data_IF_056972860131
#
_entry.id   IF_056972860131
#
_cell.length_a   1.000
_cell.length_b   1.000
_cell.length_c   1.000
_cell.angle_alpha   90.00
_cell.angle_beta   90.00
_cell.angle_gamma   90.00
#
_symmetry.space_group_name_H-M   'P 1'
#
loop_
_entity.id
_entity.type
_entity.pdbx_description
1 polymer ?
#
# COMPACT_ATOMS: atom_id res chain seq x y z
N UNK A 1 16.21 79.02 -47.85
CA UNK A 1 17.19 78.77 -48.43
C UNK A 1 16.83 77.30 -48.98
N UNK A 2 16.74 77.42 -50.17
CA UNK A 2 16.45 75.94 -51.13
C UNK A 2 17.71 75.02 -51.35
N UNK A 3 18.01 73.72 -50.47
CA UNK A 3 18.58 72.86 -50.91
C UNK A 3 18.13 71.84 -51.70
N UNK A 4 18.29 71.96 -53.09
CA UNK A 4 18.63 70.78 -54.04
C UNK A 4 19.23 69.98 -53.58
N UNK A 5 18.77 68.52 -53.53
CA UNK A 5 19.56 67.13 -53.42
C UNK A 5 19.22 66.50 -54.59
N UNK A 6 19.25 66.21 -56.11
CA UNK A 6 19.07 65.23 -56.68
C UNK A 6 20.46 64.91 -57.49
N UNK A 7 21.56 63.81 -56.60
CA UNK A 7 21.54 62.79 -57.45
C UNK A 7 22.76 61.79 -56.77
N UNK A 8 22.94 60.38 -57.31
CA UNK A 8 23.26 59.33 -57.02
C UNK A 8 23.99 58.95 -55.86
N UNK A 9 24.21 57.92 -55.16
CA UNK A 9 24.56 56.49 -56.25
C UNK A 9 23.73 55.37 -55.86
N UNK A 10 23.19 54.27 -56.70
CA UNK A 10 22.70 53.37 -56.84
C UNK A 10 23.53 52.02 -56.76
N UNK A 11 23.90 51.65 -55.72
CA UNK A 11 24.76 50.20 -55.83
C UNK A 11 23.94 49.41 -56.93
N UNK A 12 25.16 49.46 -58.13
CA UNK A 12 24.26 48.09 -58.89
C UNK A 12 24.80 46.70 -58.40
N UNK A 13 24.42 46.09 -57.64
CA UNK A 13 24.55 44.62 -56.83
C UNK A 13 24.72 43.89 -58.06
N UNK A 14 25.68 43.23 -58.73
CA UNK A 14 25.62 42.20 -60.17
C UNK A 14 24.87 40.95 -59.45
N UNK A 15 23.90 40.97 -59.25
CA UNK A 15 22.68 40.03 -59.95
C UNK A 15 21.03 40.74 -60.15
N UNK A 16 21.00 41.58 -61.09
CA UNK A 16 19.48 41.96 -61.46
C UNK A 16 19.09 40.91 -62.92
N UNK A 17 18.53 39.56 -61.69
CA UNK A 17 17.59 38.70 -62.41
C UNK A 17 16.50 39.99 -62.87
N UNK A 18 16.26 40.44 -64.51
CA UNK A 18 14.98 40.42 -64.50
C UNK A 18 13.72 39.77 -64.36
N UNK A 19 13.00 40.67 -63.64
CA UNK A 19 11.47 40.10 -63.34
C UNK A 19 10.27 39.50 -64.42
N UNK A 20 10.96 39.48 -65.85
CA UNK A 20 10.31 38.92 -66.75
C UNK A 20 11.08 37.84 -66.66
N UNK A 21 12.44 37.52 -66.64
CA UNK A 21 13.37 36.35 -66.74
C UNK A 21 12.62 35.03 -65.81
N UNK A 22 12.23 35.43 -64.57
CA UNK A 22 11.61 34.93 -63.48
C UNK A 22 10.27 34.17 -63.48
N UNK A 23 9.57 35.11 -65.24
CA UNK A 23 8.15 34.55 -65.46
C UNK A 23 7.90 34.04 -66.73
N UNK A 24 9.34 33.84 -67.07
CA UNK A 24 9.76 33.21 -68.34
C UNK A 24 9.35 31.73 -68.81
N UNK A 25 9.86 30.96 -67.42
CA UNK A 25 9.84 29.74 -67.22
C UNK A 25 11.40 28.85 -67.66
N UNK A 26 12.24 29.23 -68.47
CA UNK A 26 12.99 28.94 -69.29
C UNK A 26 14.14 28.71 -68.37
N UNK A 27 14.12 27.73 -67.64
CA UNK A 27 15.33 26.97 -66.45
C UNK A 27 16.17 26.53 -67.15
N UNK A 28 17.85 26.75 -67.56
CA UNK A 28 18.58 25.95 -68.13
C UNK A 28 18.70 24.74 -67.34
N UNK A 29 18.88 23.52 -67.91
CA UNK A 29 19.25 22.37 -67.18
C UNK A 29 20.21 22.32 -66.07
N UNK A 30 21.19 23.40 -66.04
CA UNK A 30 22.43 23.32 -64.85
C UNK A 30 21.50 24.07 -64.06
N UNK A 31 20.73 25.09 -64.02
CA UNK A 31 19.81 25.70 -62.89
C UNK A 31 18.97 24.62 -62.52
N UNK A 32 18.04 23.58 -62.90
CA UNK A 32 17.53 22.47 -62.50
C UNK A 32 18.39 21.41 -61.41
N UNK A 33 19.74 21.17 -61.71
CA UNK A 33 20.37 20.30 -60.43
C UNK A 33 20.97 21.21 -59.99
N UNK A 34 21.30 22.36 -59.86
CA UNK A 34 21.64 23.23 -59.01
C UNK A 34 20.64 23.29 -57.76
N UNK A 35 19.03 24.04 -58.27
CA UNK A 35 18.25 23.05 -57.42
C UNK A 35 18.19 21.94 -56.72
N UNK A 36 17.97 20.84 -57.64
CA UNK A 36 18.07 19.74 -56.62
C UNK A 36 19.31 19.73 -55.53
N UNK A 37 20.63 20.18 -55.59
CA UNK A 37 21.02 20.16 -55.21
C UNK A 37 21.32 20.56 -53.65
N UNK A 38 20.37 21.86 -53.84
CA UNK A 38 20.02 23.26 -52.57
C UNK A 38 19.29 22.61 -51.75
N UNK A 39 17.65 21.53 -52.78
CA UNK A 39 16.91 20.56 -52.24
C UNK A 39 17.46 19.82 -51.02
N UNK A 40 18.22 19.09 -51.78
CA UNK A 40 18.95 18.27 -50.79
C UNK A 40 19.71 17.75 -49.99
N UNK A 41 20.42 19.03 -49.91
CA UNK A 41 21.15 19.68 -48.66
C UNK A 41 20.34 20.17 -48.03
N UNK A 42 19.18 20.45 -48.03
CA UNK A 42 18.12 21.48 -46.95
C UNK A 42 16.79 20.82 -46.59
N UNK A 43 17.17 19.60 -46.94
CA UNK A 43 15.68 18.70 -46.79
C UNK A 43 15.22 19.24 -45.23
N UNK A 44 15.63 18.85 -44.36
CA UNK A 44 15.36 19.18 -42.88
C UNK A 44 14.67 20.36 -43.01
N UNK A 45 15.31 21.37 -43.55
CA UNK A 45 14.46 22.77 -43.85
C UNK A 45 13.14 23.23 -44.42
N UNK A 46 13.12 22.44 -45.35
CA UNK A 46 11.87 22.73 -46.45
C UNK A 46 10.84 21.35 -45.64
N UNK A 47 10.94 20.16 -44.55
CA UNK A 47 10.32 19.49 -44.19
C UNK A 47 9.70 20.12 -43.03
N UNK A 48 10.32 21.72 -42.33
CA UNK A 48 9.97 22.22 -40.87
C UNK A 48 9.24 23.11 -41.82
N UNK A 49 9.41 23.85 -42.96
CA UNK A 49 8.61 24.97 -43.36
C UNK A 49 7.10 24.59 -43.92
N UNK A 50 7.13 22.72 -44.55
CA UNK A 50 5.52 22.21 -44.93
C UNK A 50 5.33 21.48 -43.33
N UNK A 51 5.52 21.94 -42.42
CA UNK A 51 5.12 21.52 -41.40
C UNK A 51 5.08 19.62 -41.00
N UNK A 52 6.02 19.05 -42.07
CA UNK A 52 6.59 17.77 -42.19
C UNK A 52 7.51 17.52 -40.83
N UNK A 53 7.81 18.41 -39.87
CA UNK A 53 8.82 18.25 -39.30
C UNK A 53 8.20 17.41 -38.33
N UNK A 54 8.86 17.00 -36.77
CA UNK A 54 8.61 16.63 -35.30
C UNK A 54 7.87 17.83 -34.79
N UNK A 55 8.07 19.31 -35.18
CA UNK A 55 7.15 20.28 -35.08
C UNK A 55 5.71 20.26 -34.77
N UNK A 56 5.69 20.10 -36.11
CA UNK A 56 4.07 19.97 -37.21
C UNK A 56 3.17 18.82 -36.75
N UNK A 57 3.91 17.89 -35.97
CA UNK A 57 2.93 16.84 -35.46
C UNK A 57 3.00 16.75 -33.94
N UNK A 58 3.52 17.90 -33.06
CA UNK A 58 3.11 18.24 -32.14
C UNK A 58 1.91 18.78 -31.33
N UNK A 59 0.68 17.83 -30.91
CA UNK A 59 -0.29 18.14 -30.49
C UNK A 59 0.04 19.24 -29.02
N UNK A 60 1.43 18.98 -28.29
CA UNK A 60 1.73 19.20 -26.99
C UNK A 60 1.97 20.79 -26.70
N UNK A 61 1.98 21.34 -27.98
CA UNK A 61 3.28 22.42 -27.94
C UNK A 61 4.59 22.68 -27.24
N UNK A 62 5.20 21.56 -26.94
CA UNK A 62 6.68 21.36 -26.36
C UNK A 62 7.29 20.96 -27.18
N UNK A 63 6.97 19.78 -27.94
CA UNK A 63 8.09 19.31 -28.98
C UNK A 63 9.07 20.30 -29.90
N UNK A 64 10.46 20.78 -29.81
CA UNK A 64 10.78 21.39 -30.97
C UNK A 64 11.65 20.74 -31.33
N UNK A 65 12.14 21.30 -32.99
CA UNK A 65 13.15 20.59 -33.55
C UNK A 65 14.50 21.62 -33.62
N UNK A 66 15.21 21.28 -33.98
CA UNK A 66 16.35 21.96 -34.07
C UNK A 66 16.53 22.92 -35.42
N UNK A 67 16.06 24.05 -35.29
CA UNK A 67 16.02 25.03 -36.69
C UNK A 67 17.30 25.08 -37.20
N UNK A 68 17.06 24.39 -38.04
CA UNK A 68 18.01 24.17 -38.94
C UNK A 68 18.15 25.10 -39.74
N UNK A 69 18.64 26.44 -40.45
CA UNK A 69 18.81 27.41 -40.79
C UNK A 69 19.26 26.79 -42.36
N UNK A 70 18.66 27.47 -43.22
CA UNK A 70 18.99 27.06 -44.87
C UNK A 70 20.29 27.29 -44.82
N UNK A 71 21.01 26.42 -45.26
CA UNK A 71 22.48 26.17 -45.72
C UNK A 71 22.39 26.56 -47.08
N UNK A 72 22.73 27.79 -47.10
CA UNK A 72 22.86 28.80 -48.15
C UNK A 72 24.51 28.39 -48.78
N UNK A 73 24.68 27.53 -50.04
CA UNK A 73 25.79 27.77 -50.59
C UNK A 73 26.12 29.78 -51.04
N UNK A 74 26.44 30.21 -49.89
CA UNK A 74 27.24 31.03 -50.57
C UNK A 74 28.30 30.94 -50.84
N UNK A 75 28.71 30.89 -52.29
CA UNK A 75 30.33 31.04 -53.13
C UNK A 75 30.66 32.03 -52.21
N UNK A 76 32.35 31.92 -51.76
CA UNK A 76 32.52 33.04 -51.26
C UNK A 76 32.14 34.34 -51.32
N UNK A 77 31.48 35.03 -50.21
CA UNK A 77 30.79 36.37 -50.59
C UNK A 77 32.50 37.23 -50.44
N UNK A 78 32.81 37.70 -51.73
CA UNK A 78 33.43 38.82 -52.12
C UNK A 78 33.30 39.91 -51.17
N UNK A 79 34.02 39.79 -50.24
CA UNK A 79 34.47 41.38 -49.41
C UNK A 79 34.15 42.23 -50.00
N UNK A 80 34.05 43.25 -49.98
CA UNK A 80 34.13 44.43 -50.50
C UNK A 80 35.12 45.37 -49.94
N UNK A 81 35.93 46.04 -50.70
CA UNK A 81 37.07 46.53 -50.53
C UNK A 81 37.47 47.55 -48.73
N UNK A 82 35.79 48.25 -48.62
CA UNK A 82 35.65 48.41 -47.26
C UNK A 82 35.82 47.48 -46.00
N UNK A 83 34.41 46.41 -46.63
CA UNK A 83 35.01 45.17 -45.33
C UNK A 83 36.18 44.69 -45.23
N UNK A 84 37.14 44.80 -46.06
CA UNK A 84 38.57 44.49 -45.58
C UNK A 84 38.91 45.68 -44.97
N UNK A 85 39.43 46.52 -45.14
CA UNK A 85 39.63 47.85 -44.90
C UNK A 85 39.28 48.55 -43.59
N UNK A 86 38.27 48.07 -43.09
CA UNK A 86 37.30 48.33 -41.75
C UNK A 86 37.09 47.25 -41.27
N UNK A 87 37.68 46.35 -40.40
CA UNK A 87 37.44 45.43 -39.63
C UNK A 87 37.26 46.07 -38.24
N UNK A 88 36.34 45.74 -37.37
CA UNK A 88 35.85 46.64 -36.25
C UNK A 88 37.31 45.44 -35.38
N UNK A 89 38.62 46.70 -35.15
CA UNK A 89 39.20 46.70 -33.98
C UNK A 89 39.03 46.33 -33.02
N UNK A 90 38.92 45.21 -32.21
CA UNK A 90 38.14 44.79 -31.12
C UNK A 90 39.31 46.06 -29.67
N UNK A 91 38.78 46.94 -29.18
CA UNK A 91 39.20 48.15 -28.72
C UNK A 91 40.20 47.38 -27.10
N UNK A 92 41.17 47.29 -27.24
CA UNK A 92 42.40 46.67 -26.28
C UNK A 92 41.91 47.05 -24.93
N UNK A 93 41.56 46.13 -24.77
CA UNK A 93 41.25 45.85 -22.87
C UNK A 93 42.03 46.53 -22.10
N UNK A 94 42.00 47.49 -21.81
CA UNK A 94 42.96 48.36 -21.03
C UNK A 94 42.36 47.13 -19.59
N UNK A 95 43.73 47.10 -18.74
CA UNK A 95 43.62 45.99 -17.66
C UNK A 95 42.78 46.58 -16.63
N UNK A 96 41.69 45.82 -16.20
CA UNK A 96 40.44 46.15 -15.37
C UNK A 96 40.93 46.38 -14.23
N UNK A 97 40.46 47.85 -13.82
CA UNK A 97 41.11 47.99 -12.64
C UNK A 97 39.94 46.90 -11.59
N UNK A 98 40.70 46.62 -10.54
CA UNK A 98 40.47 45.60 -9.11
C UNK A 98 39.42 46.17 -8.68
N UNK A 99 38.35 45.77 -8.68
CA UNK A 99 36.83 45.82 -7.94
C UNK A 99 37.19 45.91 -6.48
N UNK A 100 37.08 47.14 -6.40
CA UNK A 100 36.59 47.30 -4.83
C UNK A 100 36.02 46.59 -4.43
N UNK A 101 36.41 45.90 -2.86
CA UNK A 101 35.46 45.14 -2.28
C UNK A 101 34.15 45.85 -1.78
N UNK A 102 33.04 45.10 -2.33
CA UNK A 102 31.60 45.90 -2.25
C UNK A 102 31.18 45.55 -1.08
N UNK A 103 30.65 46.52 -0.29
CA UNK A 103 30.57 45.94 1.07
C UNK A 103 29.02 45.18 0.82
N UNK A 104 29.13 43.71 1.75
CA UNK A 104 28.07 42.29 2.00
C UNK A 104 27.68 43.02 3.70
N UNK A 105 26.16 43.47 3.23
CA UNK A 105 25.64 43.55 4.61
C UNK A 105 25.00 41.71 4.56
N UNK A 106 25.67 41.12 5.70
CA UNK A 106 25.85 39.93 6.57
C UNK A 106 24.51 40.08 7.63
N UNK A 107 23.33 41.14 7.09
CA UNK A 107 22.03 40.68 7.86
C UNK A 107 21.08 40.23 6.78
N UNK A 108 21.29 38.94 7.56
CA UNK A 108 20.28 37.77 7.35
C UNK A 108 18.68 37.98 7.51
N UNK A 109 18.10 39.12 7.14
CA UNK A 109 16.36 38.84 7.59
C UNK A 109 15.63 38.29 7.56
N UNK A 110 15.56 37.56 8.73
CA UNK A 110 14.72 36.47 8.88
C UNK A 110 12.88 36.95 8.10
N UNK A 111 12.67 36.97 7.35
CA UNK A 111 11.38 36.97 6.64
C UNK A 111 10.25 36.31 6.28
N UNK A 112 9.90 35.72 8.43
CA UNK A 112 8.66 35.04 8.51
C UNK A 112 7.60 35.87 8.87
N UNK A 113 6.32 35.49 7.84
CA UNK A 113 5.07 36.33 7.96
C UNK A 113 4.35 35.42 9.51
N UNK A 114 3.63 36.52 10.04
CA UNK A 114 2.74 35.47 11.11
C UNK A 114 2.12 34.43 10.78
N UNK A 115 1.31 34.65 9.45
CA UNK A 115 0.92 33.39 8.96
C UNK A 115 1.52 32.20 9.01
N UNK A 116 3.12 32.23 8.58
CA UNK A 116 3.60 30.73 8.65
C UNK A 116 4.09 30.57 10.03
N UNK A 117 4.22 31.31 10.74
CA UNK A 117 4.51 30.72 12.40
C UNK A 117 3.13 30.15 13.12
N UNK A 118 2.18 30.72 12.43
CA UNK A 118 0.54 30.73 13.55
C UNK A 118 0.20 29.05 12.28
N UNK A 119 0.28 28.57 11.13
CA UNK A 119 -0.39 27.73 10.45
C UNK A 119 0.69 26.95 10.01
N UNK A 120 1.47 26.54 11.46
CA UNK A 120 2.25 25.22 10.79
C UNK A 120 0.93 23.96 11.21
N UNK A 121 1.33 23.00 10.00
CA UNK A 121 0.23 21.95 9.51
C UNK A 121 0.32 21.44 10.81
N UNK A 122 -1.14 21.71 11.50
CA UNK A 122 -1.13 20.55 12.58
C UNK A 122 -0.86 18.94 12.42
N UNK A 123 0.13 18.41 13.26
CA UNK A 123 0.63 16.99 12.65
C UNK A 123 -0.79 16.30 12.56
N UNK A 124 -1.50 15.69 12.02
CA UNK A 124 -2.67 15.13 11.71
C UNK A 124 -2.87 13.30 12.94
N UNK A 125 -3.60 14.10 14.11
CA UNK A 125 -3.69 13.16 15.10
C UNK A 125 -4.13 11.67 14.29
N UNK A 126 -4.23 10.74 14.15
CA UNK A 126 -4.97 9.12 13.73
C UNK A 126 -5.63 9.45 14.27
N UNK A 127 -7.11 9.36 13.48
CA UNK A 127 -8.35 8.99 13.26
C UNK A 127 -8.52 7.75 13.84
N UNK A 128 -8.49 7.90 15.66
CA UNK A 128 -9.26 6.38 16.31
C UNK A 128 -10.28 6.19 16.00
N UNK A 129 -10.58 5.22 14.77
CA UNK A 129 -11.94 4.32 14.20
C UNK A 129 -12.57 4.20 15.06
N UNK A 130 -13.77 5.01 15.59
CA UNK A 130 -14.49 4.82 16.74
C UNK A 130 -15.45 3.45 15.96
N UNK A 131 -14.62 2.23 15.93
CA UNK A 131 -15.52 1.17 15.95
C UNK A 131 -17.13 1.20 16.87
N UNK A 132 -17.97 1.47 16.50
CA UNK A 132 -19.51 0.84 17.44
C UNK A 132 -19.49 -0.71 18.09
N UNK A 133 -19.04 -0.70 19.14
CA UNK A 133 -19.03 -2.02 19.91
C UNK A 133 -20.40 -2.76 19.34
N UNK A 134 -20.41 -3.10 18.67
CA UNK A 134 -21.32 -4.30 18.36
C UNK A 134 -21.89 -4.81 19.22
N UNK A 135 -23.32 -5.06 19.79
CA UNK A 135 -23.73 -5.96 20.52
C UNK A 135 -23.65 -7.38 20.35
N UNK A 136 -22.93 -7.83 20.94
CA UNK A 136 -23.01 -9.66 20.93
C UNK A 136 -24.08 -10.14 21.23
N UNK A 137 -25.01 -10.79 20.54
CA UNK A 137 -26.20 -11.14 21.21
C UNK A 137 -25.74 -12.43 21.30
N UNK A 138 -25.57 -12.18 23.00
CA UNK A 138 -25.23 -13.72 23.41
C UNK A 138 -26.41 -14.25 24.05
N UNK A 139 -27.18 -15.21 22.67
CA UNK A 139 -28.33 -16.01 23.30
C UNK A 139 -27.98 -16.91 24.31
N UNK A 140 -28.56 -16.83 25.97
CA UNK A 140 -28.33 -17.65 26.66
C UNK A 140 -28.46 -19.30 25.93
N UNK A 141 -27.71 -20.10 26.12
CA UNK A 141 -28.00 -21.59 25.85
C UNK A 141 -28.37 -22.48 27.08
N UNK A 142 -29.11 -22.86 26.71
CA UNK A 142 -30.03 -23.90 28.48
C UNK A 142 -29.67 -25.01 27.91
N UNK A 143 -28.59 -24.77 28.59
CA UNK A 143 -27.55 -26.21 28.20
C UNK A 143 -27.55 -27.40 29.47
N UNK A 144 -28.81 -27.18 30.60
CA UNK A 144 -28.69 -27.31 31.56
C UNK A 144 -29.90 -28.27 31.98
N UNK A 145 -29.55 -29.89 32.16
CA UNK A 145 -30.74 -30.50 32.81
C UNK A 145 -31.43 -29.84 34.09
N UNK A 146 -32.80 -29.92 34.20
CA UNK A 146 -33.53 -29.73 35.92
C UNK A 146 -32.64 -30.44 36.60
N UNK A 147 -31.87 -31.59 36.57
CA UNK A 147 -31.15 -31.97 37.56
C UNK A 147 -30.18 -31.60 37.81
N UNK A 148 -29.67 -30.53 36.80
CA UNK A 148 -28.13 -29.75 36.95
C UNK A 148 -28.29 -28.85 38.00
N UNK A 149 -29.53 -28.45 37.42
CA UNK A 149 -29.96 -26.86 37.87
C UNK A 149 -29.93 -27.25 39.64
N UNK A 150 -31.19 -28.14 40.25
CA UNK A 150 -31.62 -28.05 41.47
C UNK A 150 -30.03 -28.71 41.91
N UNK A 151 -29.30 -30.03 41.84
CA UNK A 151 -28.23 -30.49 42.48
C UNK A 151 -27.45 -30.24 42.32
N UNK A 152 -27.35 -28.81 41.99
CA UNK A 152 -26.07 -27.99 42.26
C UNK A 152 -25.18 -28.50 43.77
N UNK A 153 -24.50 -28.44 43.66
CA UNK A 153 -23.26 -29.39 45.11
C UNK A 153 -23.36 -27.56 46.15
N UNK A 154 -24.40 -27.97 47.01
CA UNK A 154 -24.54 -27.40 48.21
C UNK A 154 -23.23 -26.51 48.70
N UNK A 155 -22.98 -25.87 48.63
CA UNK A 155 -21.48 -25.33 49.57
C UNK A 155 -21.41 -25.85 50.92
N UNK A 156 -20.48 -26.61 51.05
CA UNK A 156 -20.16 -27.77 52.37
C UNK A 156 -19.85 -26.82 53.38
N UNK A 157 -21.10 -26.17 54.38
CA UNK A 157 -21.14 -25.25 55.57
C UNK A 157 -19.98 -25.24 55.75
N UNK A 158 -19.11 -24.23 56.18
CA UNK A 158 -17.29 -24.66 57.15
C UNK A 158 -18.53 -25.19 58.08
N UNK A 159 -17.57 -26.10 59.35
CA UNK A 159 -17.96 -27.26 60.00
C UNK A 159 -17.98 -25.95 61.09
N UNK A 160 -18.88 -25.54 61.87
CA UNK A 160 -18.45 -25.00 63.16
C UNK A 160 -17.94 -25.74 63.82
N UNK A 161 -16.37 -26.12 63.96
CA UNK A 161 -16.16 -26.54 65.23
C UNK A 161 -16.46 -26.27 66.45
N UNK A 162 -17.50 -26.91 67.13
CA UNK A 162 -18.19 -26.69 68.59
C UNK A 162 -16.63 -26.91 68.92
N UNK A 163 -15.90 -26.11 69.50
CA UNK A 163 -14.46 -26.77 70.37
C UNK A 163 -15.31 -27.20 71.90
N UNK A 164 -14.67 -28.48 72.23
CA UNK A 164 -15.48 -28.80 73.15
C UNK A 164 -14.91 -28.10 74.15
N UNK A 165 -16.01 -27.81 75.35
CA UNK A 165 -15.14 -26.86 76.84
C UNK A 165 -14.69 -27.83 77.59
N UNK A 166 -12.94 -27.21 77.23
CA UNK A 166 -12.16 -28.65 78.15
C UNK A 166 -12.20 -28.23 79.68
N UNK A 167 -13.76 -28.72 79.96
CA UNK A 167 -13.68 -28.81 81.51
C UNK A 167 -14.34 -30.51 81.83
N UNK A 168 -12.93 -30.93 82.02
CA UNK A 168 -13.51 -32.51 82.73
C UNK A 168 -14.48 -32.93 83.50
N UNK A 169 -15.84 -33.16 82.88
CA UNK A 169 -17.01 -33.25 83.47
C UNK A 169 -16.96 -34.33 84.78
N UNK A 170 -15.74 -35.22 84.56
CA UNK A 170 -15.27 -36.20 84.98
C UNK A 170 -14.40 -36.29 86.13
N UNK A 171 -14.61 -35.86 87.15
CA UNK A 171 -13.15 -36.04 87.89
C UNK A 171 -12.11 -37.33 88.00
N UNK A 172 -11.52 -37.10 87.31
CA UNK A 172 -10.09 -38.35 87.15
C UNK A 172 -9.76 -39.33 88.70
N UNK A 173 -10.06 -38.41 89.99
CA UNK A 173 -9.50 -38.50 90.95
C UNK A 173 -10.36 -39.61 91.88
N UNK A 174 -11.52 -39.67 91.25
CA UNK A 174 -12.47 -40.39 92.03
C UNK A 174 -12.69 -41.90 91.35
N UNK A 175 -11.98 -42.60 92.05
CA UNK A 175 -11.90 -44.26 91.45
C UNK A 175 -13.07 -44.41 92.22
N UNK A 176 -13.96 -45.27 90.55
CA UNK A 176 -15.12 -45.86 91.75
C UNK A 176 -14.63 -47.42 92.38
N UNK A 177 -15.04 -47.53 93.70
CA UNK A 177 -14.98 -48.47 94.04
C UNK A 177 -16.08 -49.34 94.10
N UNK A 178 -17.22 -50.29 93.69
CA UNK A 178 -17.85 -50.67 92.80
C UNK A 178 -17.35 -51.52 92.20
N UNK A 179 -17.25 -52.58 93.19
CA UNK A 179 -17.10 -54.04 92.46
C UNK A 179 -18.45 -54.95 93.57
N UNK A 180 -19.34 -55.47 92.38
CA UNK A 180 -20.26 -56.23 93.02
C UNK A 180 -19.70 -57.88 93.15
N UNK A 181 -20.27 -58.28 94.54
CA UNK A 181 -19.88 -59.72 94.75
C UNK A 181 -19.51 -60.61 93.41
N UNK A 182 -20.93 -60.51 92.64
CA UNK A 182 -20.78 -61.46 91.56
C UNK A 182 -19.23 -61.23 90.61
N UNK A 183 -19.25 -59.93 89.97
CA UNK A 183 -18.12 -59.59 89.89
C UNK A 183 -16.43 -60.35 89.95
N UNK A 184 -16.23 -60.57 91.74
CA UNK A 184 -15.19 -61.35 92.20
C UNK A 184 -15.57 -62.44 92.28
N UNK A 185 -16.66 -63.36 92.13
CA UNK A 185 -16.93 -64.64 92.60
C UNK A 185 -17.11 -65.44 91.44
N UNK A 186 -17.27 -64.96 90.07
CA UNK A 186 -17.23 -65.32 88.88
C UNK A 186 -16.52 -64.56 87.79
N UNK A 187 -15.00 -64.46 87.98
CA UNK A 187 -14.41 -64.25 86.79
C UNK A 187 -13.93 -65.50 85.95
N UNK A 188 -14.81 -65.13 84.65
CA UNK A 188 -14.69 -66.23 83.61
C UNK A 188 -13.46 -66.64 83.48
N UNK A 189 -13.30 -68.04 83.54
CA UNK A 189 -11.97 -69.08 82.97
C UNK A 189 -12.20 -68.67 82.00
N UNK A 190 -10.97 -68.25 81.20
CA UNK A 190 -10.39 -68.43 79.71
C UNK A 190 -10.92 -69.35 79.08
N UNK A 191 -12.38 -69.35 78.24
CA UNK A 191 -12.58 -70.53 77.00
C UNK A 191 -11.28 -70.41 76.29
N UNK A 192 -10.22 -72.08 76.65
CA UNK A 192 -9.67 -71.83 75.07
C UNK A 192 -10.27 -72.26 74.49
N UNK A 193 -10.29 -71.58 73.06
CA UNK A 193 -10.93 -71.96 71.65
C UNK A 193 -10.11 -73.37 71.05
N UNK A 194 -11.14 -74.79 71.64
CA UNK A 194 -10.67 -75.81 70.65
C UNK A 194 -10.80 -74.96 69.02
N UNK A 195 -9.73 -75.05 68.47
CA UNK A 195 -9.44 -75.38 66.98
C UNK A 195 -9.86 -77.07 66.78
N UNK A 196 -10.62 -77.18 66.13
CA UNK A 196 -11.06 -77.85 65.24
C UNK A 196 -12.30 -78.36 64.20
N UNK A 197 -11.70 -78.31 63.06
CA UNK A 197 -11.95 -79.59 62.05
C UNK A 197 -13.88 -79.25 61.87
N UNK A 198 -14.60 -78.52 60.85
CA UNK A 198 -15.50 -78.95 60.05
C UNK A 198 -15.91 -77.95 59.31
N UNK A 199 -15.38 -77.73 57.93
CA UNK A 199 -15.41 -76.64 56.78
C UNK A 199 -14.58 -76.17 57.06
N UNK A 200 -13.52 -76.24 55.51
CA UNK A 200 -11.92 -76.15 55.50
C UNK A 200 -11.60 -74.65 55.52
N UNK A 201 -10.03 -74.68 56.34
CA UNK A 201 -9.52 -73.24 55.69
C UNK A 201 -8.99 -72.74 54.54
N UNK A 202 -10.00 -73.38 53.58
CA UNK A 202 -9.58 -72.70 51.92
C UNK A 202 -11.19 -72.80 51.58
N UNK A 203 -12.34 -71.93 52.11
CA UNK A 203 -13.26 -71.41 51.34
C UNK A 203 -12.64 -70.06 50.80
N UNK A 204 -11.58 -69.82 49.53
CA UNK A 204 -11.73 -68.32 48.84
C UNK A 204 -13.41 -69.02 48.34
N UNK A 205 -14.11 -67.97 48.83
CA UNK A 205 -15.37 -67.64 48.15
C UNK A 205 -15.16 -66.93 46.47
N UNK A 206 -14.86 -68.28 45.77
CA UNK A 206 -14.58 -67.35 44.29
C UNK A 206 -16.26 -66.56 43.87
N UNK A 207 -15.71 -65.59 43.77
CA UNK A 207 -16.26 -64.61 43.16
C UNK A 207 -17.10 -65.51 42.23
N UNK A 208 -18.59 -65.36 41.76
CA UNK A 208 -19.35 -66.43 41.08
C UNK A 208 -18.98 -66.31 39.41
N UNK A 209 -18.16 -64.73 39.25
CA UNK A 209 -17.93 -64.41 37.80
C UNK A 209 -16.16 -64.45 37.86
N UNK A 210 -15.84 -65.59 37.37
CA UNK A 210 -14.44 -66.02 37.24
C UNK A 210 -13.49 -64.75 36.73
N UNK A 211 -12.19 -64.34 37.51
CA UNK A 211 -11.62 -63.09 36.88
C UNK A 211 -10.95 -63.14 35.62
N UNK A 212 -11.22 -64.23 35.36
CA UNK A 212 -10.49 -64.61 33.92
C UNK A 212 -11.50 -64.50 32.21
N UNK A 213 -12.63 -64.35 32.36
CA UNK A 213 -13.48 -64.53 31.58
C UNK A 213 -13.58 -63.12 31.25
N UNK A 214 -13.27 -62.32 30.16
CA UNK A 214 -13.80 -61.05 30.00
C UNK A 214 -15.35 -61.05 29.09
N UNK A 215 -16.02 -60.28 29.83
CA UNK A 215 -17.46 -59.73 29.68
C UNK A 215 -17.54 -59.68 28.16
N UNK A 216 -17.78 -60.49 27.18
CA UNK A 216 -17.66 -60.21 25.96
C UNK A 216 -19.76 -60.01 25.81
N UNK A 217 -20.46 -59.25 26.22
CA UNK A 217 -21.46 -58.08 26.18
C UNK A 217 -21.34 -56.93 25.75
N UNK A 218 -21.63 -56.85 24.36
CA UNK A 218 -22.34 -55.62 23.65
C UNK A 218 -23.56 -55.84 23.04
N UNK A 219 -24.32 -54.73 23.73
CA UNK A 219 -25.85 -54.85 23.10
C UNK A 219 -25.64 -54.44 21.32
N UNK A 220 -26.85 -54.53 20.80
CA UNK A 220 -27.01 -54.02 19.55
C UNK A 220 -27.34 -52.57 19.32
N UNK A 221 -27.58 -51.68 20.28
CA UNK A 221 -27.08 -50.57 20.28
C UNK A 221 -26.28 -49.48 20.38
N UNK A 222 -25.29 -49.86 21.21
CA UNK A 222 -23.63 -49.61 21.39
C UNK A 222 -22.61 -50.27 20.20
N UNK A 223 -23.33 -51.63 19.35
CA UNK A 223 -22.86 -51.56 18.04
C UNK A 223 -23.24 -50.65 17.25
N UNK A 224 -24.65 -50.45 16.63
CA UNK A 224 -25.10 -49.66 15.90
C UNK A 224 -24.97 -48.13 15.83
N UNK A 225 -25.04 -47.56 17.05
CA UNK A 225 -24.66 -46.25 17.48
C UNK A 225 -23.10 -45.82 17.96
N UNK A 226 -22.16 -45.86 16.98
CA UNK A 226 -20.82 -45.14 17.08
C UNK A 226 -21.29 -43.69 16.81
N UNK A 227 -20.39 -42.70 17.67
CA UNK A 227 -20.02 -41.51 17.52
C UNK A 227 -19.36 -41.54 16.10
N UNK A 228 -20.08 -40.66 15.01
CA UNK A 228 -19.43 -40.89 13.79
C UNK A 228 -19.00 -38.96 13.93
N UNK A 229 -18.07 -38.72 13.40
CA UNK A 229 -17.49 -37.56 12.89
C UNK A 229 -17.99 -37.01 11.66
N UNK A 230 -19.24 -36.05 12.15
CA UNK A 230 -19.81 -35.54 10.98
C UNK A 230 -18.58 -34.90 10.17
N UNK A 231 -18.74 -34.72 8.67
CA UNK A 231 -17.78 -33.83 8.10
C UNK A 231 -18.06 -32.38 8.09
N UNK A 232 -17.27 -31.09 8.59
CA UNK A 232 -17.83 -29.92 8.50
C UNK A 232 -18.10 -30.00 7.54
N UNK A 233 -19.37 -29.35 6.66
CA UNK A 233 -19.46 -28.62 5.78
C UNK A 233 -19.24 -27.67 5.94
N UNK A 234 -18.47 -26.37 5.05
CA UNK A 234 -18.28 -25.35 5.44
C UNK A 234 -19.63 -24.40 4.68
N UNK A 235 -20.19 -24.22 4.89
CA UNK A 235 -21.41 -23.01 4.69
C UNK A 235 -20.36 -22.74 3.48
N UNK A 236 -21.48 -22.66 1.94
CA UNK A 236 -20.88 -22.07 1.02
C UNK A 236 -21.57 -20.79 1.33
N UNK A 237 -20.57 -19.68 1.56
CA UNK A 237 -21.21 -18.57 1.41
C UNK A 237 -21.53 -18.06 0.16
N UNK A 238 -22.67 -17.75 -0.27
CA UNK A 238 -23.11 -17.52 -1.54
C UNK A 238 -23.12 -16.11 -0.92
N UNK A 239 -22.29 -15.24 -1.51
CA UNK A 239 -22.04 -13.55 -1.34
C UNK A 239 -23.00 -13.68 -2.31
N UNK A 240 -23.96 -13.30 -2.08
CA UNK A 240 -25.73 -12.45 -3.04
C UNK A 240 -24.75 -10.83 -3.19
N UNK A 241 -23.80 -10.78 -4.31
CA UNK A 241 -23.66 -9.21 -3.94
C UNK A 241 -24.50 -8.76 -4.44
N UNK A 242 -25.83 -8.04 -3.65
CA UNK A 242 -26.82 -6.62 -3.83
C UNK A 242 -26.10 -5.61 -4.22
N UNK A 243 -26.34 -6.18 -6.19
CA UNK A 243 -26.61 -5.04 -6.44
C UNK A 243 -27.15 -3.79 -6.43
N UNK A 244 -26.69 -2.68 -5.31
CA UNK A 244 -27.50 -1.56 -4.82
C UNK A 244 -28.06 -0.82 -6.21
N UNK A 245 -29.03 -1.49 -6.94
CA UNK A 245 -29.60 -0.48 -8.16
C UNK A 245 -29.80 0.72 -7.34
N UNK A 246 -29.63 1.98 -8.36
CA UNK A 246 -29.50 3.28 -8.32
C UNK A 246 -30.94 3.89 -7.50
N UNK A 247 -31.11 4.28 -7.13
CA UNK A 247 -32.50 4.87 -6.73
C UNK A 247 -32.99 5.88 -8.36
N UNK A 248 -32.40 6.31 -9.03
CA UNK A 248 -32.64 7.57 -9.42
C UNK A 248 -30.84 7.74 -10.77
N UNK A 249 -31.09 7.82 -11.76
CA UNK A 249 -30.09 7.97 -12.83
C UNK A 249 -29.04 9.34 -12.64
N UNK A 250 -28.26 8.78 -12.39
CA UNK A 250 -26.98 10.07 -11.59
C UNK A 250 -26.80 10.26 -10.63
N UNK A 251 -27.28 9.07 -9.78
CA UNK A 251 -27.06 9.11 -7.59
C UNK A 251 -25.85 9.14 -7.61
N UNK A 252 -24.97 8.38 -8.15
CA UNK A 252 -23.20 8.42 -8.20
C UNK A 252 -23.10 9.58 -8.55
N UNK A 253 -23.06 10.36 -9.82
CA UNK A 253 -22.55 11.52 -10.61
C UNK A 253 -22.79 12.31 -9.99
N UNK A 254 -21.36 12.56 -9.03
CA UNK A 254 -21.30 14.09 -8.83
C UNK A 254 -20.62 15.04 -9.86
N UNK A 255 -21.01 16.33 -10.04
CA UNK A 255 -20.33 17.39 -10.51
C UNK A 255 -18.37 17.43 -10.79
N UNK A 256 -18.13 16.52 -9.53
CA UNK A 256 -17.00 17.01 -9.57
C UNK A 256 -15.85 15.34 -10.66
N UNK A 257 -17.00 14.32 -10.85
CA UNK A 257 -16.93 13.27 -11.37
C UNK A 257 -16.76 13.18 -13.08
N UNK A 258 -17.69 14.29 -13.27
CA UNK A 258 -18.25 14.89 -14.58
C UNK A 258 -16.96 15.68 -15.28
N UNK A 259 -16.60 16.14 -14.02
CA UNK A 259 -15.64 17.46 -14.73
C UNK A 259 -14.52 17.18 -14.64
N UNK A 260 -14.03 16.38 -13.54
CA UNK A 260 -12.29 15.77 -13.38
C UNK A 260 -12.71 14.07 -13.44
N UNK A 261 -13.12 13.68 -14.57
CA UNK A 261 -12.84 11.99 -15.33
C UNK A 261 -11.23 12.03 -16.10
N UNK A 262 -10.73 10.91 -15.69
CA UNK A 262 -9.24 10.73 -16.17
C UNK A 262 -9.09 11.15 -17.85
N UNK A 263 -8.94 12.41 -17.95
CA UNK A 263 -8.58 12.63 -18.89
C UNK A 263 -7.33 11.92 -19.73
N UNK A 264 -7.66 10.94 -20.89
CA UNK A 264 -6.76 9.92 -20.96
C UNK A 264 -5.39 10.50 -21.67
N UNK A 265 -4.38 10.88 -21.48
CA UNK A 265 -2.97 11.86 -21.70
C UNK A 265 -2.57 11.49 -23.28
N UNK A 266 -3.66 12.18 -23.99
CA UNK A 266 -3.02 11.87 -25.68
C UNK A 266 -1.85 12.39 -25.42
N UNK A 267 -1.32 10.88 -26.04
CA UNK A 267 0.50 10.59 -26.62
C UNK A 267 0.63 11.32 -27.09
N UNK A 268 1.38 12.27 -27.07
CA UNK A 268 1.69 13.20 -28.58
C UNK A 268 2.17 12.13 -29.68
N UNK A 269 2.38 12.33 -30.41
CA UNK A 269 2.88 11.37 -31.72
C UNK A 269 4.34 11.94 -32.30
N UNK A 270 4.30 13.04 -31.84
CA UNK A 270 6.17 13.63 -31.99
C UNK A 270 7.05 12.79 -31.08
N UNK A 271 6.52 12.83 -29.85
CA UNK A 271 7.11 12.15 -28.56
C UNK A 271 7.44 10.32 -28.92
N UNK A 272 6.13 9.90 -30.01
CA UNK A 272 6.58 8.18 -30.04
C UNK A 272 8.01 8.46 -31.15
N UNK A 273 8.24 8.95 -31.57
CA UNK A 273 9.18 9.40 -32.62
C UNK A 273 10.67 9.55 -32.36
N UNK A 274 10.41 10.57 -30.97
CA UNK A 274 11.88 11.08 -30.13
C UNK A 274 12.09 10.10 -29.32
N UNK A 275 10.94 9.57 -28.78
CA UNK A 275 11.40 8.07 -28.02
C UNK A 275 12.02 7.12 -29.05
N UNK A 276 11.46 6.41 -30.24
CA UNK A 276 11.96 5.74 -30.96
C UNK A 276 13.58 6.27 -31.43
N UNK A 277 14.01 7.35 -31.67
CA UNK A 277 14.96 7.67 -32.36
C UNK A 277 16.17 7.56 -30.78
N UNK A 278 16.05 7.73 -29.67
CA UNK A 278 16.52 7.70 -28.80
C UNK A 278 17.29 6.29 -27.89
N UNK A 279 15.97 5.54 -28.33
CA UNK A 279 16.46 4.01 -28.10
C UNK A 279 17.51 3.59 -29.04
N UNK A 280 17.03 4.00 -30.63
CA UNK A 280 18.15 3.35 -31.56
C UNK A 280 19.18 3.70 -31.28
N UNK A 281 19.81 4.83 -30.98
CA UNK A 281 20.91 5.36 -30.37
C UNK A 281 21.67 4.65 -29.52
N UNK A 282 20.54 3.65 -28.62
CA UNK A 282 20.92 3.28 -27.31
C UNK A 282 21.51 1.75 -27.49
N UNK A 283 21.20 0.87 -28.11
CA UNK A 283 21.02 -0.16 -28.87
C UNK A 283 22.42 -0.45 -29.70
N UNK A 284 23.50 0.57 -29.91
CA UNK A 284 24.08 0.61 -31.13
C UNK A 284 25.98 0.56 -30.11
N UNK A 285 25.59 0.17 -28.90
CA UNK A 285 26.94 -0.09 -28.02
C UNK A 285 26.65 -1.88 -27.48
#
# INVERSE_FOLDING_TARGET
MNFNISNRLRPQTAYSMSQKDLMSGKFSQNDHQLINKLLDKNAAYFDHVQDQCICGLCICGGCKCGLERLKEQQGMAMKSQYQQDYVEKQPLRNKSISQLPTYKDDYTMKFETTQRLDFKDPKQRPQTSYKPEQPRFVQPFHAGSTYQLTHTKMPENEKVNIIPQNHPTVMKDLKFLGSSEYKRNFSGTPITKERNLIFGAHSSFGNPINPGLPFFGSTTSSRAFKPFKAKKTRPTKSTTQIQSVPTFDGQFSTITKLDFGDKSLQICPAKVILNSKKNSNRSGF
#
